data_IF_442907919563
#
_entry.id   IF_442907919563
#
_cell.length_a   1.000
_cell.length_b   1.000
_cell.length_c   1.000
_cell.angle_alpha   90.00
_cell.angle_beta   90.00
_cell.angle_gamma   90.00
#
_symmetry.space_group_name_H-M   'P 1'
#
loop_
_entity.id
_entity.type
_entity.pdbx_description
1 polymer ?
#
# COMPACT_ATOMS: atom_id res chain seq x y z
N UNK A 1 -10.60 -19.29 24.10
CA UNK A 1 -11.39 -18.57 23.22
C UNK A 1 -10.72 -17.64 22.19
N UNK A 2 -10.99 -17.61 20.66
CA UNK A 2 -10.06 -16.97 20.00
C UNK A 2 -11.38 -15.85 19.25
N UNK A 3 -11.53 -14.72 19.59
CA UNK A 3 -11.48 -13.76 18.75
C UNK A 3 -11.56 -13.25 17.92
N UNK A 4 -11.73 -13.75 16.96
CA UNK A 4 -11.40 -13.19 15.34
C UNK A 4 -12.18 -11.49 15.05
N UNK A 5 -11.30 -10.68 15.80
CA UNK A 5 -11.74 -9.57 15.37
C UNK A 5 -12.14 -9.68 14.03
N UNK A 6 -12.82 -8.96 13.48
CA UNK A 6 -12.91 -8.55 11.98
C UNK A 6 -12.52 -6.94 11.95
N UNK A 7 -11.49 -7.43 10.91
CA UNK A 7 -11.11 -6.33 9.96
C UNK A 7 -11.90 -5.32 8.58
N UNK A 8 -12.78 -4.96 8.38
CA UNK A 8 -12.83 -4.44 7.31
C UNK A 8 -12.28 -3.27 6.56
N UNK A 9 -12.04 -3.60 5.66
CA UNK A 9 -11.24 -2.57 4.72
C UNK A 9 -12.18 -2.32 3.14
N UNK A 10 -11.89 -1.10 2.79
CA UNK A 10 -12.73 -0.27 1.84
C UNK A 10 -11.86 0.57 1.18
N UNK A 11 -11.25 0.24 0.06
CA UNK A 11 -10.88 1.10 -1.19
C UNK A 11 -11.68 1.69 -2.09
N UNK A 12 -11.53 2.89 -2.07
CA UNK A 12 -12.16 3.54 -2.87
C UNK A 12 -11.78 3.86 -4.53
N UNK A 13 -12.39 3.93 -5.14
CA UNK A 13 -12.18 4.37 -6.71
C UNK A 13 -10.97 5.09 -6.93
N UNK A 14 -10.68 6.44 -5.92
CA UNK A 14 -9.97 7.22 -6.07
C UNK A 14 -8.93 6.45 -5.79
N UNK A 15 -8.52 5.69 -4.41
CA UNK A 15 -7.33 5.18 -4.10
C UNK A 15 -6.80 4.31 -5.04
N UNK A 16 -7.86 3.28 -5.69
CA UNK A 16 -7.33 2.63 -6.99
C UNK A 16 -6.58 3.01 -7.93
N UNK A 17 -7.07 4.32 -8.59
CA UNK A 17 -6.75 5.36 -10.19
C UNK A 17 -5.67 5.99 -9.14
N UNK A 18 -5.12 6.41 -7.80
CA UNK A 18 -4.21 7.29 -7.92
C UNK A 18 -3.21 6.29 -7.14
N UNK A 19 -3.22 4.62 -7.49
CA UNK A 19 -2.09 4.15 -6.53
C UNK A 19 -0.55 4.10 -7.62
N UNK A 20 -0.97 3.96 -8.68
CA UNK A 20 -0.06 4.16 -9.72
C UNK A 20 1.17 5.59 -9.53
N UNK A 21 2.19 5.92 -9.55
CA UNK A 21 2.37 7.09 -9.82
C UNK A 21 2.38 7.39 -11.29
N UNK A 22 1.89 8.81 -12.10
CA UNK A 22 2.17 9.48 -12.82
C UNK A 22 3.05 9.36 -13.39
N UNK A 23 3.13 9.06 -14.75
CA UNK A 23 4.81 9.17 -15.56
C UNK A 23 4.97 10.35 -15.63
N UNK A 24 6.12 10.71 -14.88
CA UNK A 24 6.85 11.40 -14.84
C UNK A 24 7.47 12.12 -16.02
N UNK A 25 7.57 13.22 -16.71
CA UNK A 25 8.30 13.55 -17.98
C UNK A 25 10.07 14.10 -17.49
N UNK A 26 10.13 14.57 -16.43
CA UNK A 26 10.90 15.35 -15.78
C UNK A 26 12.82 13.98 -15.63
N UNK A 27 13.45 15.14 -15.36
CA UNK A 27 14.70 13.96 -14.91
C UNK A 27 14.78 13.63 -13.91
N UNK A 28 15.18 12.61 -13.69
CA UNK A 28 14.34 11.81 -12.26
C UNK A 28 14.30 10.28 -12.03
N UNK A 29 14.20 9.33 -12.31
CA UNK A 29 13.75 8.52 -12.54
C UNK A 29 12.21 8.06 -12.31
N UNK A 30 11.19 7.49 -12.88
CA UNK A 30 9.97 7.41 -12.76
C UNK A 30 9.63 6.52 -11.54
N UNK A 31 9.03 7.56 -10.56
CA UNK A 31 8.75 6.92 -9.00
C UNK A 31 7.26 5.68 -9.39
N UNK A 32 8.27 4.16 -8.98
CA UNK A 32 7.00 3.61 -9.45
C UNK A 32 5.60 3.24 -8.05
N UNK A 33 5.47 4.28 -7.30
CA UNK A 33 4.54 4.11 -6.75
C UNK A 33 3.92 5.67 -6.22
N UNK A 34 2.82 6.07 -6.32
CA UNK A 34 2.16 7.36 -5.47
C UNK A 34 2.70 7.50 -4.30
N UNK A 35 2.29 9.25 -4.15
CA UNK A 35 2.53 9.64 -2.80
C UNK A 35 1.57 8.78 -1.78
N UNK A 36 0.34 9.00 -2.22
CA UNK A 36 -1.04 8.03 -2.22
C UNK A 36 -0.70 6.37 -1.85
N UNK A 37 -0.05 5.53 -2.34
CA UNK A 37 0.29 4.39 -2.18
C UNK A 37 1.29 4.57 -0.89
N UNK A 38 2.27 4.96 -0.99
CA UNK A 38 3.38 5.30 0.09
C UNK A 38 2.14 5.45 1.68
N UNK A 39 1.62 6.55 1.49
CA UNK A 39 1.48 7.00 2.14
C UNK A 39 -0.15 6.41 3.13
N UNK A 40 -0.60 5.20 2.06
CA UNK A 40 -1.37 4.05 2.85
C UNK A 40 -1.13 3.10 3.41
N UNK A 41 0.57 2.78 2.78
CA UNK A 41 1.56 1.25 3.51
C UNK A 41 1.86 2.08 4.84
N UNK A 42 2.14 3.52 4.94
CA UNK A 42 3.06 3.96 6.17
C UNK A 42 1.74 4.30 7.17
N UNK A 43 0.66 4.37 6.84
CA UNK A 43 -0.75 4.66 7.89
C UNK A 43 -0.60 3.18 8.30
N UNK A 44 -0.84 2.01 7.21
CA UNK A 44 -1.52 0.62 7.62
C UNK A 44 -0.19 0.25 8.27
N UNK A 45 0.97 0.44 8.72
CA UNK A 45 2.08 0.26 9.10
C UNK A 45 2.19 0.69 11.04
N UNK A 46 1.58 2.15 10.79
CA UNK A 46 1.51 3.10 11.84
C UNK A 46 0.12 2.66 12.73
N UNK A 47 -1.26 1.91 12.29
CA UNK A 47 -2.09 1.73 13.14
C UNK A 47 -2.11 0.34 13.70
N UNK A 48 -1.24 -0.58 12.64
CA UNK A 48 -1.33 -1.91 13.29
C UNK A 48 0.52 -2.60 13.76
N UNK A 49 0.99 -1.41 13.80
CA UNK A 49 2.33 -1.58 14.50
C UNK A 49 3.28 -2.17 14.25
N UNK A 50 3.44 -2.68 12.87
CA UNK A 50 4.21 -3.51 12.03
C UNK A 50 5.85 -3.15 11.56
N UNK A 51 6.45 -4.19 11.11
CA UNK A 51 7.77 -4.03 10.63
C UNK A 51 7.18 -3.85 8.99
N UNK A 52 8.48 -3.18 8.58
CA UNK A 52 8.14 -2.70 7.14
C UNK A 52 7.93 -3.98 6.31
N UNK A 53 8.60 -5.33 6.17
CA UNK A 53 8.56 -6.36 5.46
C UNK A 53 6.73 -6.74 5.90
N UNK A 54 6.34 -6.63 7.03
CA UNK A 54 4.86 -6.70 7.72
C UNK A 54 4.36 -6.87 7.04
N UNK A 55 4.48 -5.49 6.79
CA UNK A 55 3.30 -3.94 5.97
C UNK A 55 3.45 -4.48 4.81
N UNK A 56 4.34 -5.11 3.94
CA UNK A 56 4.17 -5.00 2.53
C UNK A 56 3.45 -6.26 2.36
N UNK A 57 3.75 -7.78 3.10
CA UNK A 57 2.95 -8.98 3.11
C UNK A 57 1.36 -8.31 3.46
N UNK A 58 1.17 -7.71 4.51
CA UNK A 58 -0.01 -7.18 4.64
C UNK A 58 -0.93 -6.85 3.47
N UNK A 59 -0.20 -5.18 2.96
CA UNK A 59 -1.13 -4.69 1.88
C UNK A 59 -1.01 -5.96 0.68
N UNK A 60 -0.52 -6.79 0.31
CA UNK A 60 -0.31 -8.11 -0.47
C UNK A 60 -1.62 -8.54 -0.69
N UNK A 61 -1.62 -8.58 0.82
CA UNK A 61 -2.76 -9.87 0.92
C UNK A 61 -4.39 -8.63 1.33
N UNK A 62 -4.55 -7.81 1.34
CA UNK A 62 -5.30 -7.01 1.30
C UNK A 62 -5.83 -6.74 -0.34
N UNK A 63 -4.85 -6.57 -0.99
CA UNK A 63 -5.08 -6.06 -2.30
C UNK A 63 -5.83 -7.42 -3.12
N UNK A 64 -5.19 -8.62 -2.80
CA UNK A 64 -5.42 -9.91 -3.29
C UNK A 64 -6.71 -10.46 -3.15
N UNK A 65 -7.51 -10.26 -1.39
CA UNK A 65 -8.40 -9.68 -0.86
C UNK A 65 -9.60 -8.94 -1.40
N UNK A 66 -9.19 -8.42 -2.14
CA UNK A 66 -10.15 -7.08 -2.81
C UNK A 66 -10.07 -7.30 -4.24
N UNK A 67 -9.25 -8.56 -4.70
CA UNK A 67 -9.14 -8.60 -6.35
C UNK A 67 -8.09 -7.52 -7.22
N UNK A 68 -7.60 -6.72 -6.22
CA UNK A 68 -6.67 -5.56 -7.00
C UNK A 68 -5.51 -5.51 -7.78
N UNK A 69 -5.69 -5.45 -8.77
CA UNK A 69 -4.12 -5.60 -9.49
C UNK A 69 -3.09 -4.53 -9.05
N UNK A 70 -2.70 -4.28 -8.53
CA UNK A 70 -2.30 -3.16 -7.46
C UNK A 70 -0.39 -3.84 -7.26
N UNK A 71 0.46 -2.93 -7.46
CA UNK A 71 1.80 -3.11 -7.48
C UNK A 71 1.76 -2.81 -5.63
N UNK A 72 2.81 -3.72 -4.89
CA UNK A 72 2.87 -3.52 -3.42
C UNK A 72 3.95 -2.27 -3.13
N UNK A 73 3.76 -1.57 -2.32
CA UNK A 73 5.41 -0.86 -2.17
C UNK A 73 6.17 -1.44 -1.29
N UNK A 74 7.16 -1.79 -2.22
CA UNK A 74 8.44 -2.96 -1.18
C UNK A 74 9.05 -1.69 0.10
N UNK A 75 10.03 -2.87 1.04
CA UNK A 75 10.53 -1.97 2.16
C UNK A 75 11.49 -0.81 1.41
N UNK A 76 11.93 -0.96 0.68
CA UNK A 76 12.99 -0.13 0.10
C UNK A 76 12.24 1.41 -0.32
N UNK A 77 11.43 1.21 -1.01
CA UNK A 77 10.22 2.69 -1.45
C UNK A 77 10.03 2.88 0.09
N UNK A 78 9.08 2.68 0.80
CA UNK A 78 9.24 2.93 2.29
C UNK A 78 10.00 3.44 2.90
N UNK A 79 11.37 2.78 3.33
CA UNK A 79 12.49 3.63 3.77
C UNK A 79 13.33 4.80 3.48
N UNK A 80 12.65 5.37 2.36
CA UNK A 80 13.08 6.80 1.71
C UNK A 80 12.77 7.76 2.26
#
# INVERSE_FOLDING_TARGET
>A
MRARRGLTVWFTAEATAGWRAEARTGRGGQTKYSDLAIATALTLRAVFRLALRQTEGLIGSILQLLGLDLAVPDHSALSR
#
